data_IF_444996738599
#
_entry.id   IF_444996738599
#
_cell.length_a   1.000
_cell.length_b   1.000
_cell.length_c   1.000
_cell.angle_alpha   90.00
_cell.angle_beta   90.00
_cell.angle_gamma   90.00
#
_symmetry.space_group_name_H-M   'P 1'
#
loop_
_entity.id
_entity.type
_entity.pdbx_description
1 polymer ?
#
# COMPACT_ATOMS: atom_id res chain seq x y z
N UNK A 1 -2.33 9.04 17.96
CA UNK A 1 -1.71 8.43 16.77
C UNK A 1 -1.11 10.13 15.66
N UNK A 2 -2.02 10.70 15.17
CA UNK A 2 -2.07 11.93 14.24
C UNK A 2 -1.32 13.04 15.21
N UNK A 3 -1.46 13.48 16.28
CA UNK A 3 -0.83 14.28 16.78
C UNK A 3 0.52 13.76 17.55
N UNK A 4 0.28 12.56 17.57
CA UNK A 4 1.88 12.31 17.85
C UNK A 4 2.83 12.35 16.99
N UNK A 5 2.36 11.99 15.61
CA UNK A 5 3.49 13.11 14.67
C UNK A 5 3.89 14.30 14.90
N UNK A 6 2.72 15.41 14.67
CA UNK A 6 3.11 16.73 14.95
C UNK A 6 3.90 16.74 15.96
N UNK A 7 3.43 16.28 17.22
CA UNK A 7 4.75 16.35 18.38
C UNK A 7 5.34 15.64 18.28
N UNK A 8 6.31 14.83 17.45
CA UNK A 8 7.41 14.34 17.39
C UNK A 8 8.20 15.35 16.10
N UNK A 9 7.17 15.89 15.71
CA UNK A 9 7.85 16.92 14.04
C UNK A 9 7.86 18.12 15.30
N UNK A 10 7.48 18.47 15.90
CA UNK A 10 7.21 20.28 16.62
C UNK A 10 8.18 20.27 18.01
N UNK A 11 8.77 18.90 18.61
CA UNK A 11 9.37 19.14 19.60
C UNK A 11 10.62 19.97 19.38
N UNK A 12 11.00 21.04 20.25
CA UNK A 12 12.44 21.47 19.91
C UNK A 12 13.17 20.90 20.12
N UNK A 13 14.86 21.16 19.52
CA UNK A 13 15.56 20.38 19.42
C UNK A 13 16.64 20.48 21.19
N UNK A 14 16.03 21.25 22.00
CA UNK A 14 17.05 21.42 23.19
C UNK A 14 15.67 20.30 24.32
N UNK A 15 14.94 19.78 23.49
CA UNK A 15 14.36 18.85 24.13
C UNK A 15 14.26 17.99 23.99
N UNK A 16 14.16 17.28 22.19
CA UNK A 16 14.68 16.08 21.45
C UNK A 16 16.23 16.53 20.83
N UNK A 17 16.89 16.13 20.90
CA UNK A 17 18.21 16.75 20.39
C UNK A 17 18.65 16.02 19.01
N UNK A 18 17.49 15.90 18.05
CA UNK A 18 17.77 15.14 16.83
C UNK A 18 17.05 16.01 15.98
N UNK A 19 17.53 16.58 14.57
CA UNK A 19 17.05 17.47 13.60
C UNK A 19 15.89 17.34 12.90
N UNK A 20 14.31 18.07 12.59
CA UNK A 20 13.66 17.81 12.38
C UNK A 20 13.92 16.73 10.67
N UNK A 21 14.54 17.19 9.51
CA UNK A 21 14.75 16.45 8.81
C UNK A 21 14.99 14.80 9.23
N UNK A 22 15.56 14.48 10.08
CA UNK A 22 16.05 13.14 10.75
C UNK A 22 14.97 12.69 10.96
N UNK A 23 13.65 13.26 11.61
CA UNK A 23 12.78 12.82 12.58
C UNK A 23 11.79 12.53 11.22
N UNK A 24 11.62 13.44 9.72
CA UNK A 24 10.91 13.01 9.09
C UNK A 24 11.51 11.76 8.56
N UNK A 25 12.74 11.87 8.60
CA UNK A 25 13.16 10.22 7.76
C UNK A 25 12.77 8.93 8.60
N UNK A 26 12.76 8.69 9.65
CA UNK A 26 12.84 8.40 10.77
C UNK A 26 11.24 8.07 10.60
N UNK A 27 10.19 8.80 10.58
CA UNK A 27 8.68 8.57 10.26
C UNK A 27 8.70 7.81 8.81
N UNK A 28 8.87 8.61 7.86
CA UNK A 28 9.23 7.90 6.44
C UNK A 28 9.43 6.46 6.52
N UNK A 29 10.14 6.04 7.12
CA UNK A 29 10.53 4.67 7.05
C UNK A 29 9.96 3.99 7.98
N UNK A 30 9.26 4.50 8.96
CA UNK A 30 8.34 4.07 9.71
C UNK A 30 7.10 3.48 9.16
N UNK A 31 6.89 4.45 8.60
CA UNK A 31 5.43 4.54 7.35
C UNK A 31 5.44 3.84 6.43
N UNK A 32 6.81 3.55 5.80
CA UNK A 32 7.32 2.10 5.15
C UNK A 32 7.39 1.04 5.28
N UNK A 33 7.96 0.71 6.58
CA UNK A 33 7.80 -0.42 7.07
C UNK A 33 6.41 -1.11 7.32
N UNK A 34 5.47 0.12 7.97
CA UNK A 34 4.08 -0.49 8.55
C UNK A 34 2.88 -0.50 6.83
N UNK A 35 3.50 0.42 5.97
CA UNK A 35 2.59 0.37 4.67
C UNK A 35 3.29 -1.12 4.15
N UNK A 36 4.38 -1.83 4.11
CA UNK A 36 4.68 -2.86 3.46
C UNK A 36 4.26 -3.92 4.65
N UNK A 37 3.84 -4.25 6.15
CA UNK A 37 3.27 -4.96 6.67
C UNK A 37 1.80 -4.90 6.61
N UNK A 38 0.91 -3.61 6.24
CA UNK A 38 0.17 -3.14 5.75
C UNK A 38 -0.46 -4.50 4.54
N UNK A 39 0.08 -3.96 3.93
CA UNK A 39 0.05 -4.69 2.28
C UNK A 39 0.03 -6.25 2.31
N UNK A 40 1.47 -6.26 3.39
CA UNK A 40 1.22 -8.08 3.38
C UNK A 40 0.14 -9.03 3.95
N UNK A 41 -0.40 -7.69 4.80
CA UNK A 41 -1.81 -8.53 6.11
C UNK A 41 -3.14 -8.44 4.70
N UNK A 42 -3.03 -7.28 4.16
CA UNK A 42 -4.46 -7.27 3.18
C UNK A 42 -4.29 -8.20 1.98
N UNK A 43 -3.06 -8.45 1.44
CA UNK A 43 -3.15 -9.69 0.17
C UNK A 43 -2.75 -10.97 0.84
N UNK A 44 -2.77 -11.22 2.08
CA UNK A 44 -3.17 -12.16 3.42
C UNK A 44 -4.35 -12.31 3.05
N UNK A 45 -4.97 -11.55 3.78
CA UNK A 45 -6.87 -11.59 3.53
C UNK A 45 -7.44 -11.81 2.45
N UNK A 46 -6.90 -11.47 1.12
CA UNK A 46 -7.43 -12.01 -0.32
C UNK A 46 -7.24 -13.23 -0.61
N UNK A 47 -6.12 -13.79 -0.56
CA UNK A 47 -5.35 -15.41 -0.36
C UNK A 47 -6.77 -16.19 0.36
N UNK A 48 -6.69 -15.98 1.44
CA UNK A 48 -7.72 -16.59 2.75
C UNK A 48 -9.04 -16.44 2.16
N UNK A 49 -9.68 -15.31 1.44
CA UNK A 49 -11.20 -14.92 0.51
C UNK A 49 -11.01 -16.04 -0.50
N UNK A 50 -10.07 -16.21 -1.67
CA UNK A 50 -10.51 -16.99 -2.79
C UNK A 50 -10.15 -18.48 -2.06
N UNK A 51 -9.65 -18.70 -1.30
CA UNK A 51 -9.35 -20.23 -0.60
C UNK A 51 -10.80 -20.44 -0.01
N UNK A 52 -11.51 -20.02 0.87
CA UNK A 52 -12.39 -20.21 1.66
C UNK A 52 -13.49 -20.06 0.51
N UNK A 53 -13.90 -19.37 -0.22
CA UNK A 53 -14.68 -19.39 -1.81
C UNK A 53 -14.57 -20.50 -2.52
N UNK A 54 -13.13 -21.61 -2.71
CA UNK A 54 -13.17 -22.26 -3.65
C UNK A 54 -12.99 -23.99 -2.80
N UNK A 55 -12.64 -23.68 -1.51
CA UNK A 55 -12.72 -25.00 -1.06
C UNK A 55 -12.31 -25.05 0.61
N UNK A 56 -13.11 -24.60 1.04
CA UNK A 56 -13.36 -24.40 2.81
C UNK A 56 -12.70 -25.63 3.42
N UNK A 57 -12.37 -26.58 2.59
CA UNK A 57 -12.00 -27.87 3.37
C UNK A 57 -10.64 -27.92 4.06
N UNK A 58 -9.76 -27.41 2.68
CA UNK A 58 -8.74 -27.12 2.88
C UNK A 58 -7.72 -26.01 3.08
N UNK A 59 -8.83 -24.66 3.29
CA UNK A 59 -8.15 -23.51 4.39
C UNK A 59 -7.58 -23.51 5.52
N UNK A 60 -7.76 -24.42 5.93
CA UNK A 60 -6.88 -24.39 7.38
C UNK A 60 -5.38 -24.89 7.28
N UNK A 61 -5.04 -26.01 6.07
CA UNK A 61 -3.86 -26.45 5.68
C UNK A 61 -2.84 -25.68 5.03
N UNK A 62 -3.82 -24.72 4.08
CA UNK A 62 -2.68 -23.48 3.53
C UNK A 62 -2.23 -22.28 4.07
N UNK A 63 -2.95 -21.79 5.53
CA UNK A 63 -2.62 -21.10 6.17
C UNK A 63 -1.70 -20.01 6.24
N UNK A 64 -0.76 -21.03 6.74
CA UNK A 64 0.85 -20.73 6.97
C UNK A 64 1.15 -20.51 6.22
N UNK A 65 1.20 -21.39 4.86
CA UNK A 65 1.66 -20.86 3.43
C UNK A 65 1.32 -19.49 3.01
N UNK A 66 0.19 -19.11 3.51
CA UNK A 66 -0.51 -17.83 2.52
C UNK A 66 0.05 -16.75 3.33
N UNK A 67 0.38 -16.75 4.87
CA UNK A 67 1.06 -16.25 5.62
C UNK A 67 2.49 -15.63 5.05
N UNK A 68 3.41 -17.36 5.23
CA UNK A 68 5.05 -16.75 4.64
C UNK A 68 4.58 -16.37 3.37
N UNK A 69 4.30 -16.53 2.54
CA UNK A 69 4.04 -15.70 1.15
C UNK A 69 4.34 -14.36 1.25
N UNK A 70 2.75 -14.19 2.00
CA UNK A 70 2.68 -12.86 2.25
C UNK A 70 3.59 -12.20 2.67
N UNK A 71 3.83 -12.30 4.16
CA UNK A 71 5.18 -11.67 4.67
C UNK A 71 6.36 -11.94 4.51
N UNK A 72 6.47 -13.14 3.71
CA UNK A 72 7.97 -13.09 3.28
C UNK A 72 8.69 -12.45 2.15
N UNK A 73 7.27 -12.82 0.94
CA UNK A 73 7.67 -12.03 0.05
C UNK A 73 7.27 -10.63 -0.33
N UNK A 74 6.30 -10.66 0.27
CA UNK A 74 5.28 -9.07 0.05
C UNK A 74 5.94 -8.14 0.95
N UNK A 75 6.49 -8.66 1.86
CA UNK A 75 7.29 -7.37 3.11
C UNK A 75 8.63 -8.03 3.35
N UNK A 76 8.96 -9.03 3.74
CA UNK A 76 10.63 -9.25 4.02
C UNK A 76 11.49 -9.06 2.69
N UNK A 77 10.92 -9.75 1.72
CA UNK A 77 12.39 -10.07 0.19
C UNK A 77 11.42 -8.36 -0.54
N UNK A 78 10.93 -7.73 0.01
CA UNK A 78 10.39 -6.33 -1.02
C UNK A 78 11.75 -5.29 0.00
N UNK A 79 11.18 -5.88 1.18
CA UNK A 79 11.83 -4.76 2.22
C UNK A 79 14.14 -5.28 1.78
N UNK A 80 14.52 -6.23 1.39
CA UNK A 80 15.39 -6.33 1.10
C UNK A 80 15.80 -5.84 0.08
N UNK A 81 15.14 -5.80 -1.02
CA UNK A 81 15.57 -5.33 -2.30
C UNK A 81 15.67 -3.65 -2.43
N UNK A 82 14.11 -3.22 -1.77
CA UNK A 82 14.32 -1.78 -1.64
C UNK A 82 16.03 -1.29 -1.01
N UNK A 83 16.14 -1.85 0.22
CA UNK A 83 17.36 -1.48 0.91
C UNK A 83 18.69 -1.93 -0.38
N UNK A 84 18.29 -2.51 -1.21
CA UNK A 84 19.65 -3.08 -1.42
C UNK A 84 19.95 -1.99 -3.05
N UNK A 85 18.78 -1.33 -3.30
CA UNK A 85 18.50 -0.45 -4.48
C UNK A 85 19.05 0.88 -3.89
N UNK A 86 18.09 1.44 -2.76
CA UNK A 86 18.84 2.38 -2.13
C UNK A 86 20.08 2.50 -1.81
N UNK A 87 21.31 1.22 -1.34
CA UNK A 87 22.51 1.18 -1.18
C UNK A 87 23.09 0.93 -2.33
N UNK A 88 22.63 0.76 -3.90
CA UNK A 88 23.10 1.07 -5.02
C UNK A 88 23.64 2.61 -5.23
N UNK A 89 22.14 3.40 -5.10
CA UNK A 89 22.03 4.41 -5.25
C UNK A 89 22.60 5.35 -4.37
N UNK A 90 22.97 5.48 -3.40
CA UNK A 90 23.69 6.30 -2.47
C UNK A 90 24.92 6.06 -2.51
N UNK A 91 26.02 4.50 -3.25
CA UNK A 91 27.32 3.98 -3.46
C UNK A 91 27.77 4.68 -4.77
N UNK A 92 26.35 4.81 -5.51
CA UNK A 92 27.17 5.35 -6.99
C UNK A 92 26.91 7.12 -7.43
N UNK A 93 26.54 7.84 -5.90
CA UNK A 93 26.39 9.01 -5.66
C UNK A 93 27.70 9.91 -4.83
N UNK A 94 28.33 8.48 -4.48
CA UNK A 94 29.91 8.72 -3.61
C UNK A 94 29.13 9.39 -2.10
N UNK A 95 28.24 9.24 -1.75
CA UNK A 95 27.38 9.72 -0.30
C UNK A 95 28.04 8.52 0.46
N UNK A 96 27.76 7.55 0.33
CA UNK A 96 28.73 6.07 1.38
C UNK A 96 30.46 6.14 1.04
N UNK A 97 31.26 6.02 1.88
CA UNK A 97 32.48 6.71 2.03
C UNK A 97 32.51 5.35 1.08
N UNK A 98 33.82 5.18 -0.03
CA UNK A 98 34.21 4.01 -0.67
C UNK A 98 34.70 2.25 -0.01
N UNK A 99 33.99 1.59 0.27
CA UNK A 99 34.08 0.61 0.50
C UNK A 99 34.94 0.02 -0.43
N UNK A 100 36.39 -0.75 0.75
CA UNK A 100 36.80 -1.09 -0.33
C UNK A 100 37.26 -2.55 -1.11
N UNK A 101 35.47 -2.97 -1.57
CA UNK A 101 35.18 -3.89 -2.36
C UNK A 101 34.11 -3.13 -3.21
N UNK A 102 33.85 -2.89 -4.54
CA UNK A 102 32.75 -2.23 -5.23
C UNK A 102 31.39 -3.17 -5.24
N UNK A 103 30.95 -3.24 -3.63
CA UNK A 103 29.81 -4.08 -3.42
C UNK A 103 28.81 -3.75 -4.51
N UNK A 104 28.09 -2.69 -4.25
CA UNK A 104 27.28 -1.59 -5.35
C UNK A 104 27.33 -1.95 -7.28
N UNK A 105 28.78 -2.60 -8.02
CA UNK A 105 28.45 -2.79 -9.06
C UNK A 105 28.57 -4.43 -9.52
N UNK A 106 29.56 -4.80 -8.60
CA UNK A 106 29.22 -6.61 -8.44
C UNK A 106 28.29 -7.13 -7.52
N UNK A 107 28.15 -7.17 -6.66
CA UNK A 107 27.51 -7.91 -5.44
C UNK A 107 25.90 -7.64 -5.14
N UNK A 108 25.98 -6.55 -5.60
CA UNK A 108 24.32 -6.35 -5.14
C UNK A 108 23.83 -6.46 -6.48
N UNK A 109 23.87 -6.65 -7.98
CA UNK A 109 23.29 -7.14 -8.88
C UNK A 109 22.78 -8.37 -9.03
N UNK A 110 23.97 -9.05 -8.50
CA UNK A 110 24.01 -10.70 -8.50
C UNK A 110 22.93 -10.96 -7.55
N UNK A 111 22.75 -10.16 -6.21
CA UNK A 111 21.64 -10.24 -5.24
C UNK A 111 20.10 -10.33 -5.51
N UNK A 112 19.90 -9.15 -6.65
CA UNK A 112 18.89 -8.62 -7.29
C UNK A 112 18.10 -9.63 -8.08
N UNK A 113 19.20 -10.75 -8.81
CA UNK A 113 18.87 -11.87 -9.67
C UNK A 113 18.75 -12.79 -9.12
N UNK A 114 19.66 -13.01 -8.19
CA UNK A 114 19.12 -14.58 -7.37
C UNK A 114 17.77 -14.59 -6.45
N UNK A 115 17.31 -13.14 -5.87
CA UNK A 115 16.20 -12.58 -5.40
C UNK A 115 15.14 -12.68 -6.27
N UNK A 116 15.14 -12.26 -7.23
CA UNK A 116 13.96 -12.43 -8.86
C UNK A 116 13.85 -14.33 -8.79
N UNK A 117 15.23 -15.06 -8.92
CA UNK A 117 14.68 -16.56 -9.00
C UNK A 117 13.82 -17.28 -8.03
N UNK A 118 14.38 -16.76 -6.62
CA UNK A 118 13.73 -16.90 -5.42
C UNK A 118 12.26 -17.08 -5.10
N UNK A 119 11.70 -15.34 -6.07
CA UNK A 119 11.12 -15.14 -5.91
C UNK A 119 9.74 -15.98 -6.73
N UNK A 120 10.33 -16.36 -7.93
CA UNK A 120 10.21 -17.40 -8.97
C UNK A 120 9.79 -18.99 -8.42
N UNK A 121 10.56 -18.95 -8.07
CA UNK A 121 10.78 -20.19 -7.33
C UNK A 121 9.60 -20.62 -6.16
N UNK A 122 9.42 -19.93 -5.33
CA UNK A 122 8.71 -19.88 -4.53
C UNK A 122 6.71 -19.25 -4.94
N UNK A 123 7.22 -18.42 -5.77
CA UNK A 123 5.22 -18.54 -6.53
C UNK A 123 5.34 -19.80 -7.32
N UNK A 124 5.93 -20.79 -8.19
CA UNK A 124 5.82 -21.84 -8.45
C UNK A 124 5.59 -22.64 -7.75
N UNK A 125 6.21 -22.97 -6.52
CA UNK A 125 5.72 -23.87 -5.14
C UNK A 125 4.08 -23.38 -4.45
N UNK A 126 3.93 -21.69 -4.84
CA UNK A 126 3.04 -21.64 -4.13
C UNK A 126 1.91 -22.04 -5.00
N UNK A 127 1.32 -22.10 -6.39
CA UNK A 127 0.68 -22.22 -7.38
C UNK A 127 0.68 -24.13 -7.38
N UNK A 128 1.40 -24.55 -7.60
CA UNK A 128 1.81 -25.90 -7.39
C UNK A 128 0.63 -26.25 -6.15
N UNK A 129 1.13 -25.93 -4.93
CA UNK A 129 0.19 -25.88 -3.83
C UNK A 129 -1.72 -25.52 -4.17
N UNK A 130 -1.71 -24.97 -4.59
CA UNK A 130 -3.10 -23.80 -5.30
C UNK A 130 -3.52 -24.97 -5.53
N UNK A 131 -2.98 -25.71 -6.80
CA UNK A 131 -3.85 -26.62 -8.12
C UNK A 131 -4.06 -27.50 -7.10
N UNK A 132 -2.79 -28.65 -6.23
CA UNK A 132 -3.26 -29.75 -5.39
C UNK A 132 -4.49 -29.49 -4.13
N UNK A 133 -4.54 -28.30 -3.88
CA UNK A 133 -5.77 -28.17 -3.00
C UNK A 133 -6.92 -27.56 -3.72
N UNK A 134 -7.13 -27.59 -4.80
CA UNK A 134 -8.07 -27.51 -5.79
C UNK A 134 -8.73 -26.10 -5.75
N UNK A 135 -7.79 -24.67 -5.63
CA UNK A 135 -8.22 -23.83 -4.53
C UNK A 135 -8.91 -22.80 -5.71
N UNK A 136 -9.19 -23.16 -6.71
CA UNK A 136 -9.62 -22.38 -7.82
C UNK A 136 -8.90 -21.95 -9.09
N UNK A 137 -9.31 -21.08 -10.25
CA UNK A 137 -8.36 -20.18 -10.92
C UNK A 137 -8.30 -18.91 -10.05
N UNK A 138 -9.19 -18.41 -9.72
CA UNK A 138 -8.89 -16.61 -9.00
C UNK A 138 -7.81 -16.76 -8.11
N UNK A 139 -7.53 -17.39 -7.34
CA UNK A 139 -6.57 -17.99 -6.26
C UNK A 139 -5.02 -18.18 -6.78
N UNK A 140 -5.08 -18.56 -8.06
CA UNK A 140 -3.87 -18.90 -8.83
C UNK A 140 -3.32 -17.70 -9.92
N UNK A 141 -3.97 -17.03 -10.26
CA UNK A 141 -3.82 -16.15 -10.87
C UNK A 141 -3.71 -14.57 -9.76
N UNK A 142 -4.24 -14.34 -8.69
CA UNK A 142 -3.73 -13.79 -7.86
C UNK A 142 -2.49 -13.89 -6.98
N UNK A 143 -2.23 -15.41 -6.70
CA UNK A 143 -0.38 -15.85 -6.57
C UNK A 143 0.43 -15.17 -7.44
N UNK A 144 0.07 -15.93 -8.60
CA UNK A 144 0.93 -15.51 -10.00
C UNK A 144 0.95 -13.67 -9.83
N UNK A 145 -0.01 -12.88 -9.67
CA UNK A 145 0.40 -11.43 -10.11
C UNK A 145 1.19 -10.97 -8.50
N UNK A 146 0.74 -11.25 -7.57
CA UNK A 146 1.83 -11.14 -6.63
C UNK A 146 3.18 -11.16 -6.53
N UNK A 147 3.63 -12.77 -7.23
CA UNK A 147 4.83 -12.78 -7.51
C UNK A 147 5.27 -12.24 -8.42
N UNK A 148 4.53 -11.75 -9.63
CA UNK A 148 4.80 -10.89 -10.62
C UNK A 148 5.56 -9.59 -10.19
N UNK A 149 4.79 -8.40 -9.33
CA UNK A 149 4.73 -7.76 -8.48
C UNK A 149 6.20 -7.70 -7.60
N UNK A 150 6.10 -8.43 -6.93
CA UNK A 150 7.01 -8.88 -5.92
C UNK A 150 8.55 -9.45 -7.03
N UNK A 151 8.31 -9.62 -7.56
CA UNK A 151 9.98 -9.86 -8.86
C UNK A 151 10.04 -8.33 -9.56
N UNK A 152 9.14 -7.69 -9.85
CA UNK A 152 9.07 -5.94 -10.03
C UNK A 152 10.35 -5.42 -9.08
N UNK A 153 10.15 -5.76 -7.36
CA UNK A 153 11.03 -4.88 -6.63
C UNK A 153 12.33 -5.23 -6.68
N UNK A 154 12.55 -6.25 -7.14
CA UNK A 154 14.43 -6.97 -8.00
C UNK A 154 14.75 -6.41 -9.35
N UNK A 155 13.83 -6.30 -10.12
CA UNK A 155 14.00 -5.42 -11.63
C UNK A 155 13.98 -4.19 -11.74
N UNK A 156 12.60 -3.51 -10.79
CA UNK A 156 12.40 -2.43 -11.36
C UNK A 156 13.30 -1.03 -10.56
N UNK A 157 13.06 0.08 -10.98
CA UNK A 157 13.86 1.45 -9.96
C UNK A 157 12.85 1.24 -9.05
N UNK A 158 13.53 1.89 -7.78
CA UNK A 158 12.39 2.30 -6.81
C UNK A 158 10.83 2.82 -7.09
N UNK A 159 11.31 3.91 -7.55
CA UNK A 159 9.81 4.38 -7.88
C UNK A 159 9.13 3.90 -8.98
N UNK A 160 9.38 2.80 -9.88
CA UNK A 160 8.58 2.08 -10.95
C UNK A 160 7.92 0.81 -10.37
N UNK A 161 8.86 0.71 -9.15
CA UNK A 161 8.29 -0.57 -8.28
C UNK A 161 7.22 0.12 -7.47
N UNK A 162 7.16 1.22 -6.77
CA UNK A 162 6.76 1.70 -5.96
C UNK A 162 5.19 2.53 -6.55
N UNK A 163 5.15 2.64 -7.42
CA UNK A 163 3.97 2.59 -8.50
C UNK A 163 3.39 1.56 -8.33
N UNK A 164 4.51 0.31 -9.21
CA UNK A 164 3.27 -1.16 -9.06
C UNK A 164 2.95 -1.42 -8.20
N UNK A 165 3.88 -1.55 -7.03
CA UNK A 165 2.86 -1.43 -5.32
C UNK A 165 1.86 -1.18 -4.69
N UNK A 166 1.82 0.27 -5.26
CA UNK A 166 0.64 1.10 -4.77
C UNK A 166 -0.57 1.27 -5.20
N UNK A 167 -0.23 0.60 -6.92
CA UNK A 167 -1.52 0.16 -7.75
C UNK A 167 -2.04 -0.98 -7.43
N UNK A 168 -1.18 -2.37 -7.14
CA UNK A 168 -1.86 -3.34 -6.87
C UNK A 168 -2.42 -3.54 -5.48
N UNK A 169 -2.13 -2.76 -4.20
CA UNK A 169 -2.74 -2.43 -2.97
C UNK A 169 -3.91 -1.23 -3.29
N UNK A 170 -4.09 -0.36 -4.03
CA UNK A 170 -4.95 0.46 -3.94
C UNK A 170 -6.46 0.00 -5.07
N UNK A 171 -6.31 -1.04 -6.14
CA UNK A 171 -6.82 -2.05 -6.41
C UNK A 171 -7.75 -2.82 -6.27
N UNK A 172 -6.68 -3.64 -5.30
CA UNK A 172 -7.39 -4.62 -4.14
C UNK A 172 -8.24 -4.57 -3.20
N UNK A 173 -7.77 -3.13 -2.75
CA UNK A 173 -8.45 -2.15 -1.76
C UNK A 173 -9.85 -1.72 -2.60
N UNK A 174 -10.33 -0.91 -3.49
CA UNK A 174 -11.01 -0.51 -4.06
C UNK A 174 -12.72 -1.48 -4.50
N UNK A 175 -11.67 -2.94 -5.26
CA UNK A 175 -12.44 -4.14 -5.16
C UNK A 175 -13.22 -4.45 -3.97
N UNK A 176 -12.54 -4.24 -2.65
CA UNK A 176 -13.08 -4.96 -1.44
C UNK A 176 -13.93 -3.63 -1.34
N UNK A 177 -13.74 -2.46 -1.02
CA UNK A 177 -14.46 -1.39 -0.62
C UNK A 177 -15.80 -1.50 -1.57
N UNK A 178 -15.62 -1.48 -3.06
CA UNK A 178 -16.96 -1.40 -4.12
C UNK A 178 -17.69 -2.88 -3.78
N UNK A 179 -17.63 -3.67 -3.11
CA UNK A 179 -18.10 -5.17 -3.14
C UNK A 179 -18.32 -5.00 -2.09
N UNK A 180 -17.92 -4.78 -0.57
CA UNK A 180 -18.88 -4.47 0.48
C UNK A 180 -19.93 -3.13 0.37
N UNK A 181 -19.61 -2.25 0.13
CA UNK A 181 -20.28 -0.89 0.15
C UNK A 181 -21.82 -1.35 -0.70
N UNK A 182 -21.73 -2.10 -1.66
CA UNK A 182 -22.63 -2.70 -2.83
C UNK A 182 -23.18 -3.54 -1.96
N UNK A 183 -22.84 -4.65 -0.84
CA UNK A 183 -23.85 -5.58 -0.17
C UNK A 183 -24.42 -4.83 0.92
N UNK A 184 -24.25 -3.85 1.21
CA UNK A 184 -24.75 -2.50 2.45
C UNK A 184 -26.02 -1.88 1.83
N UNK A 185 -25.73 -1.22 0.36
CA UNK A 185 -27.01 -0.82 -0.14
C UNK A 185 -28.01 -1.84 -0.50
N UNK A 186 -27.71 -3.14 -0.55
CA UNK A 186 -28.64 -4.12 -1.43
C UNK A 186 -29.54 -4.32 -0.46
N UNK A 187 -29.02 -4.49 0.68
CA UNK A 187 -29.74 -4.70 2.24
C UNK A 187 -30.48 -3.64 2.78
N UNK A 188 -29.87 -2.03 2.77
CA UNK A 188 -30.58 -1.13 2.84
C UNK A 188 -31.76 -1.06 2.02
N UNK A 189 -31.82 -1.12 1.06
CA UNK A 189 -32.55 -1.12 -0.25
C UNK A 189 -34.23 -1.98 0.07
N UNK A 190 -33.75 -3.22 0.59
CA UNK A 190 -34.38 -4.60 0.98
C UNK A 190 -35.17 -4.11 2.46
N UNK A 191 -34.68 -3.44 3.16
CA UNK A 191 -35.23 -3.03 4.25
C UNK A 191 -36.27 -1.73 3.96
N UNK A 192 -35.59 -0.62 3.30
CA UNK A 192 -36.41 0.43 2.54
C UNK A 192 -37.36 -0.06 2.24
N UNK A 193 -37.68 -0.69 1.24
CA UNK A 193 -38.54 -1.09 0.38
C UNK A 193 -39.97 -2.00 0.66
N UNK A 194 -39.28 -2.12 2.41
CA UNK A 194 -40.12 -3.40 3.22
C UNK A 194 -40.74 -2.11 3.83
N UNK A 195 -40.08 -0.74 4.47
CA UNK A 195 -40.88 0.24 5.54
C UNK A 195 -41.43 1.10 4.95
N UNK A 196 -40.89 1.94 3.67
CA UNK A 196 -41.28 2.99 3.06
C UNK A 196 -41.47 2.51 1.33
N UNK A 197 -42.59 2.70 1.17
CA UNK A 197 -43.12 2.28 -0.53
C UNK A 197 -43.01 3.82 -1.28
N UNK A 198 -42.26 4.85 -0.61
CA UNK A 198 -42.68 6.15 -0.90
C UNK A 198 -41.49 7.01 -0.70
N UNK A 199 -40.61 6.86 -0.18
CA UNK A 199 -39.39 7.85 0.52
C UNK A 199 -38.18 8.06 -1.08
N UNK A 200 -38.36 9.12 -1.58
CA UNK A 200 -36.97 8.74 -2.88
C UNK A 200 -36.24 10.02 -2.04
N UNK A 201 -35.59 8.74 -1.90
CA UNK A 201 -34.26 9.59 -1.14
C UNK A 201 -33.13 8.93 -2.99
N UNK A 202 -32.97 9.98 -3.48
CA UNK A 202 -32.36 10.20 -4.64
C UNK A 202 -31.10 9.39 -4.57
N UNK A 203 -31.12 7.56 -4.66
CA UNK A 203 -30.07 7.16 -4.42
C UNK A 203 -29.65 6.93 -5.57
N UNK A 204 -28.06 7.35 -6.08
CA UNK A 204 -27.54 7.01 -6.79
C UNK A 204 -27.64 7.75 -8.30
N UNK A 205 -27.65 8.92 -8.14
CA UNK A 205 -27.14 10.29 -9.26
C UNK A 205 -25.99 10.49 -10.12
N UNK A 206 -25.07 10.29 -8.57
CA UNK A 206 -24.00 11.20 -8.59
C UNK A 206 -22.67 10.84 -8.08
N UNK A 207 -22.47 9.50 -8.66
CA UNK A 207 -21.23 8.67 -8.28
C UNK A 207 -19.85 9.44 -9.23
N UNK A 208 -20.54 9.28 -10.36
CA UNK A 208 -19.54 10.51 -11.27
C UNK A 208 -19.30 11.65 -10.64
N UNK A 209 -19.89 12.37 -10.16
CA UNK A 209 -19.63 13.95 -9.07
C UNK A 209 -18.35 13.22 -8.33
N UNK A 210 -18.82 12.80 -7.48
CA UNK A 210 -17.94 11.72 -6.59
C UNK A 210 -16.72 11.99 -6.90
N UNK A 211 -16.45 10.54 -8.27
CA UNK A 211 -15.06 10.70 -9.04
C UNK A 211 -14.75 11.80 -9.46
N UNK A 212 -15.49 12.63 -10.18
CA UNK A 212 -14.82 13.95 -10.38
C UNK A 212 -14.32 15.38 -9.30
N UNK A 213 -14.86 15.04 -8.11
CA UNK A 213 -14.56 15.21 -7.05
C UNK A 213 -13.47 15.13 -6.37
N UNK A 214 -12.96 14.33 -6.80
CA UNK A 214 -11.72 13.23 -5.83
C UNK A 214 -11.06 13.36 -7.07
N UNK A 215 -10.62 13.41 -8.56
CA UNK A 215 -9.90 13.43 -9.53
C UNK A 215 -9.32 15.18 -9.01
N UNK A 216 -10.16 16.23 -8.66
CA UNK A 216 -10.09 17.38 -9.12
C UNK A 216 -9.19 17.15 -7.86
N UNK A 217 -9.79 17.16 -6.81
CA UNK A 217 -8.84 17.29 -5.01
C UNK A 217 -7.38 16.62 -5.37
N UNK A 218 -7.79 15.33 -6.14
CA UNK A 218 -6.14 15.06 -6.49
C UNK A 218 -4.87 15.75 -7.17
N UNK A 219 -5.84 16.43 -8.50
CA UNK A 219 -5.23 17.12 -9.32
C UNK A 219 -4.65 18.19 -8.17
N UNK A 220 -5.53 18.81 -7.55
CA UNK A 220 -5.37 20.21 -6.48
C UNK A 220 -4.21 19.74 -5.62
N UNK A 221 -3.88 18.93 -4.72
CA UNK A 221 -3.64 18.44 -3.98
C UNK A 221 -1.78 17.67 -4.73
N UNK A 222 -1.79 17.75 -6.33
CA UNK A 222 -0.40 17.33 -6.95
C UNK A 222 0.85 17.63 -6.68
N UNK A 223 1.16 19.31 -6.55
CA UNK A 223 1.74 20.05 -6.16
C UNK A 223 1.95 19.72 -5.01
N UNK A 224 1.77 19.74 -3.78
CA UNK A 224 1.88 18.90 -2.66
C UNK A 224 2.29 17.96 -2.01
N UNK A 225 2.15 16.81 -2.57
CA UNK A 225 2.67 15.45 -3.17
C UNK A 225 4.08 15.17 -3.24
N UNK A 226 4.12 16.14 -4.24
CA UNK A 226 5.68 16.28 -5.42
C UNK A 226 6.99 16.03 -4.64
N UNK A 227 6.42 17.75 -3.53
CA UNK A 227 7.14 18.24 -2.30
C UNK A 227 7.79 16.85 -2.00
N UNK A 228 6.90 15.82 -1.24
CA UNK A 228 7.38 14.79 -0.37
C UNK A 228 7.96 13.92 -1.46
N UNK A 229 7.57 13.76 -2.80
CA UNK A 229 7.88 12.55 -3.20
C UNK A 229 8.49 12.47 -4.52
N UNK A 230 8.94 13.68 -4.70
CA UNK A 230 9.57 13.26 -5.81
C UNK A 230 10.72 14.73 -6.32
N UNK A 231 12.12 14.38 -6.61
CA UNK A 231 13.26 15.57 -6.29
C UNK A 231 12.96 16.85 -6.93
N UNK A 232 13.19 18.16 -6.59
CA UNK A 232 13.50 19.07 -7.37
C UNK A 232 13.87 19.15 -8.64
N UNK A 233 13.36 19.79 -9.95
CA UNK A 233 13.78 19.27 -11.24
C UNK A 233 12.87 18.23 -12.05
N UNK A 234 12.21 17.54 -11.15
CA UNK A 234 11.73 16.54 -11.92
C UNK A 234 10.23 16.57 -11.87
N UNK A 235 9.59 17.59 -11.09
CA UNK A 235 8.17 18.12 -10.86
C UNK A 235 7.38 18.26 -11.85
N UNK A 236 5.85 17.68 -11.97
CA UNK A 236 4.84 17.80 -13.02
C UNK A 236 4.32 19.32 -12.48
N UNK A 237 4.74 19.66 -11.53
CA UNK A 237 4.19 21.21 -10.69
C UNK A 237 4.97 22.37 -11.06
N UNK A 238 6.30 21.94 -10.71
CA UNK A 238 7.25 23.08 -11.52
C UNK A 238 7.25 23.55 -12.83
N UNK A 239 7.13 22.38 -13.42
CA UNK A 239 7.26 22.72 -15.02
C UNK A 239 6.05 23.76 -15.12
N UNK A 240 4.09 23.68 -14.65
CA UNK A 240 3.04 24.39 -14.53
C UNK A 240 3.12 25.67 -13.65
N UNK A 241 3.29 25.55 -12.47
CA UNK A 241 3.52 27.06 -11.42
C UNK A 241 4.88 26.88 -10.71
N UNK A 242 5.78 26.97 -11.30
CA UNK A 242 7.30 27.34 -11.06
C UNK A 242 7.59 28.09 -9.82
N UNK A 243 6.69 29.24 -9.94
CA UNK A 243 6.42 30.48 -8.38
C UNK A 243 5.99 29.65 -7.68
N UNK A 244 4.93 29.13 -7.37
CA UNK A 244 4.10 28.14 -6.34
C UNK A 244 5.34 27.26 -6.09
N UNK A 245 5.94 26.21 -6.83
CA UNK A 245 6.39 25.40 -5.71
C UNK A 245 7.85 25.84 -5.33
N UNK A 246 8.45 27.04 -6.04
CA UNK A 246 9.58 27.66 -5.33
C UNK A 246 8.98 28.34 -4.21
N UNK A 247 8.06 28.90 -3.61
CA UNK A 247 7.15 29.45 -2.25
C UNK A 247 7.12 28.07 -1.78
N UNK A 248 6.53 26.78 -2.14
CA UNK A 248 6.09 25.79 -1.36
C UNK A 248 7.18 25.11 -0.90
N UNK A 249 8.64 25.10 -1.60
CA UNK A 249 9.42 24.29 -1.11
C UNK A 249 10.20 24.87 -0.08
N UNK A 250 10.38 26.51 0.44
CA UNK A 250 10.70 27.72 1.08
C UNK A 250 9.86 28.03 1.80
N UNK A 251 8.81 27.29 2.10
CA UNK A 251 7.61 27.56 2.99
C UNK A 251 8.24 26.72 4.18
N UNK A 252 8.06 27.23 5.47
CA UNK A 252 8.09 27.01 6.84
C UNK A 252 6.57 25.88 6.74
N UNK A 253 5.46 25.90 6.18
CA UNK A 253 4.75 24.94 6.30
C UNK A 253 4.95 23.61 5.37
N UNK A 254 6.40 23.20 4.38
CA UNK A 254 6.55 22.26 4.55
C UNK A 254 6.91 20.96 5.87
N UNK A 255 7.06 21.44 6.63
CA UNK A 255 7.03 20.40 7.61
C UNK A 255 5.53 20.50 8.13
N UNK A 256 4.51 20.91 8.17
CA UNK A 256 3.26 20.84 8.55
C UNK A 256 2.74 20.13 7.67
N UNK A 257 3.19 20.02 5.98
CA UNK A 257 2.43 19.10 4.92
C UNK A 257 3.20 17.91 5.23
N UNK A 258 4.42 17.78 4.89
CA UNK A 258 4.73 16.31 5.35
C UNK A 258 4.03 15.74 6.60
N UNK A 259 3.82 16.40 7.64
CA UNK A 259 3.26 15.78 8.68
C UNK A 259 1.92 15.62 8.58
N UNK A 260 0.92 16.22 8.12
CA UNK A 260 -0.10 15.72 7.80
C UNK A 260 -0.11 14.39 6.48
N UNK A 261 0.49 14.60 5.38
CA UNK A 261 0.93 13.13 4.77
C UNK A 261 0.97 12.22 5.55
N UNK A 262 2.21 11.94 6.59
CA UNK A 262 2.81 10.85 7.29
C UNK A 262 1.41 11.32 8.70
N UNK A 263 0.74 11.61 8.60
CA UNK A 263 -0.60 11.40 9.99
C UNK A 263 -1.43 10.79 9.04
N UNK A 264 -1.62 11.10 7.60
CA UNK A 264 -2.77 10.50 7.10
C UNK A 264 -2.50 8.99 6.87
N UNK A 265 -1.27 8.73 6.62
CA UNK A 265 -1.04 7.37 6.14
C UNK A 265 -0.67 6.75 8.01
N UNK A 266 -0.74 6.89 8.91
CA UNK A 266 -1.04 6.03 9.47
C UNK A 266 -2.53 6.39 10.49
N UNK A 267 -2.82 7.25 10.00
CA UNK A 267 -4.57 6.77 10.47
C UNK A 267 -4.63 5.86 9.77
N UNK A 268 -4.84 5.85 8.48
CA UNK A 268 -5.33 4.93 7.23
C UNK A 268 -5.01 3.37 7.17
N UNK A 269 -3.79 3.01 8.04
CA UNK A 269 -3.53 1.55 8.46
C UNK A 269 -4.24 1.16 10.12
N UNK A 270 -4.25 2.51 10.64
CA UNK A 270 -5.38 2.13 11.86
C UNK A 270 -6.85 2.27 11.78
N UNK A 271 -7.31 3.19 10.16
CA UNK A 271 -8.80 2.66 9.93
C UNK A 271 -9.24 1.90 9.43
N UNK A 272 -8.46 1.15 8.43
CA UNK A 272 -9.00 -0.27 8.00
C UNK A 272 -8.79 -0.99 8.80
N UNK A 273 -7.80 -1.22 10.14
CA UNK A 273 -8.57 -1.96 11.02
C UNK A 273 -9.79 -2.30 11.84
N UNK A 274 -10.24 -0.82 11.85
CA UNK A 274 -11.52 -0.59 12.70
C UNK A 274 -12.55 -0.70 11.84
N UNK A 275 -12.15 -0.39 10.61
CA UNK A 275 -13.57 -0.42 9.12
C UNK A 275 -13.87 -2.07 8.91
N UNK A 276 -12.85 -2.28 9.09
CA UNK A 276 -12.89 -4.27 8.36
C UNK A 276 -13.00 -5.49 9.54
N UNK A 277 -13.47 -4.73 10.84
CA UNK A 277 -13.37 -5.57 12.33
C UNK A 277 -14.25 -6.24 12.28
N UNK A 278 -14.27 -7.61 12.24
CA UNK A 278 -15.59 -8.58 12.15
C UNK A 278 -16.06 -8.92 13.22
N UNK A 279 -15.76 -8.47 14.24
CA UNK A 279 -16.39 -8.57 15.32
C UNK A 279 -17.36 -7.71 15.69
N UNK A 280 -17.39 -6.60 14.68
CA UNK A 280 -18.73 -5.81 14.21
C UNK A 280 -20.46 -6.46 13.65
N UNK A 281 -21.13 -6.52 13.78
CA UNK A 281 -22.45 -7.37 12.96
C UNK A 281 -22.61 -6.69 11.33
N UNK A 282 -22.37 -5.40 11.41
CA UNK A 282 -22.58 -5.05 10.24
C UNK A 282 -21.73 -5.07 9.49
N UNK A 283 -20.22 -5.18 9.80
CA UNK A 283 -19.25 -5.63 8.19
C UNK A 283 -19.55 -6.97 8.34
N UNK A 284 -20.10 -8.36 9.14
CA UNK A 284 -19.59 -9.53 9.53
C UNK A 284 -20.87 -9.91 8.11
N UNK A 285 -21.98 -8.91 8.33
CA UNK A 285 -22.92 -9.09 6.97
C UNK A 285 -22.98 -8.16 5.82
N UNK A 286 -22.26 -7.23 5.56
CA UNK A 286 -21.79 -6.75 4.33
C UNK A 286 -20.60 -7.92 3.95
N UNK A 287 -19.67 -8.22 4.20
CA UNK A 287 -18.70 -9.55 4.13
C UNK A 287 -19.30 -10.95 3.84
N UNK A 288 -20.38 -11.02 4.40
CA UNK A 288 -20.98 -12.33 3.97
C UNK A 288 -21.18 -12.73 2.34
N UNK A 289 -22.01 -12.14 1.80
CA UNK A 289 -21.59 -12.82 0.49
C UNK A 289 -20.11 -12.60 -0.32
N UNK A 290 -18.87 -12.03 0.35
CA UNK A 290 -17.71 -12.10 0.34
C UNK A 290 -17.37 -13.71 -0.05
N UNK A 291 -17.68 -13.66 1.41
CA UNK A 291 -17.11 -15.44 1.99
C UNK A 291 -18.00 -16.37 1.48
N UNK A 292 -19.07 -16.28 1.69
CA UNK A 292 -20.25 -17.24 1.25
C UNK A 292 -21.22 -17.64 -0.30
N UNK A 293 -21.14 -16.25 -0.81
CA UNK A 293 -21.49 -16.15 -1.89
C UNK A 293 -21.32 -16.28 -3.89
#
# INVERSE_FOLDING_TARGET
LVLSVFVLLFIPETVFPVSVPVRILGLLLLDFFWGMHHFAAQHYGMLRLFQYRANPSTAHSSHLHDRLFCWGTGFVLVLIAELLHGASFLQQKQILPAMPYDWGNEIIPIILRSGTLLVLGITAIMIRNALLQNSGLPRILYILGLGIMVTGAFQLQPIEFLMLWTLQHWITALGLAAQMGGNDIKKSMSVKNRIFKKSSFSEYQNQWIVLLFLCSISVILTPFFEIEAVSSGARYSEVIFPSFMYWLENSSWVTILVGVGLASGFLHYFMDRAVYRLSDAETRMSAKNLLFG
#
